data_IF_452859741619
#
_entry.id   IF_452859741619
#
_cell.length_a   1.000
_cell.length_b   1.000
_cell.length_c   1.000
_cell.angle_alpha   90.00
_cell.angle_beta   90.00
_cell.angle_gamma   90.00
#
_symmetry.space_group_name_H-M   'P 1'
#
loop_
_entity.id
_entity.type
_entity.pdbx_description
1 polymer ?
#
# COMPACT_ATOMS: atom_id res chain seq x y z
N UNK A 1 21.25 -44.95 17.11
CA UNK A 1 22.70 -44.75 16.46
C UNK A 1 22.85 -46.09 15.27
N UNK A 2 22.98 -45.87 14.26
CA UNK A 2 22.99 -46.82 12.80
C UNK A 2 24.22 -47.68 12.91
N UNK A 3 23.99 -48.91 13.51
CA UNK A 3 25.17 -50.07 13.81
C UNK A 3 25.93 -49.58 12.50
N UNK A 4 25.55 -49.62 11.43
CA UNK A 4 26.30 -48.68 10.08
C UNK A 4 27.35 -47.74 10.37
N UNK A 5 26.67 -46.84 11.18
CA UNK A 5 27.23 -45.60 11.28
C UNK A 5 28.43 -45.60 12.41
N UNK A 6 28.30 -46.49 13.47
CA UNK A 6 28.97 -46.91 13.93
C UNK A 6 30.26 -47.58 14.22
N UNK A 7 29.71 -48.54 13.25
CA UNK A 7 31.05 -49.28 12.59
C UNK A 7 31.95 -48.33 11.79
N UNK A 8 31.67 -47.31 11.60
CA UNK A 8 32.45 -46.00 10.10
C UNK A 8 33.11 -45.49 11.19
N UNK A 9 32.90 -44.79 12.36
CA UNK A 9 32.88 -44.35 13.41
C UNK A 9 34.18 -44.94 14.19
N UNK A 10 34.47 -45.92 14.82
CA UNK A 10 34.79 -47.17 14.93
C UNK A 10 36.48 -46.91 13.95
N UNK A 11 36.10 -47.28 12.43
CA UNK A 11 37.03 -47.54 11.61
C UNK A 11 37.95 -46.15 11.42
N UNK A 12 37.55 -44.77 11.25
CA UNK A 12 38.41 -43.85 11.29
C UNK A 12 38.50 -43.59 12.40
N UNK A 13 38.56 -43.76 13.31
CA UNK A 13 39.46 -43.64 14.63
C UNK A 13 40.48 -44.60 14.55
N UNK A 14 39.97 -45.65 14.47
CA UNK A 14 41.28 -46.64 14.31
C UNK A 14 42.40 -46.17 12.92
N UNK A 15 42.04 -45.53 11.89
CA UNK A 15 42.84 -45.19 10.83
C UNK A 15 43.84 -44.12 11.43
N UNK A 16 43.20 -43.34 12.21
CA UNK A 16 43.67 -41.94 12.61
C UNK A 16 45.26 -42.24 13.74
N UNK A 17 44.40 -43.30 14.57
CA UNK A 17 45.62 -43.93 15.54
C UNK A 17 46.69 -44.36 14.24
N UNK A 18 46.71 -45.28 13.77
CA UNK A 18 47.39 -45.72 12.97
C UNK A 18 48.48 -44.79 12.04
N UNK A 19 47.66 -44.08 11.68
CA UNK A 19 48.51 -43.14 10.45
C UNK A 19 49.61 -41.79 11.80
N UNK A 20 48.69 -41.75 13.40
CA UNK A 20 49.83 -41.22 14.30
C UNK A 20 51.12 -41.97 13.98
N UNK A 21 50.95 -43.01 14.66
CA UNK A 21 51.94 -44.21 15.08
C UNK A 21 52.67 -44.07 13.46
N UNK A 22 52.68 -44.32 12.53
CA UNK A 22 53.26 -44.46 11.42
C UNK A 22 54.27 -43.17 11.05
N UNK A 23 53.63 -42.07 11.20
CA UNK A 23 54.42 -40.93 11.61
C UNK A 23 55.21 -40.46 12.64
N UNK A 24 55.02 -40.88 13.34
CA UNK A 24 56.13 -40.81 14.75
C UNK A 24 57.02 -41.58 14.55
N UNK A 25 56.75 -43.18 13.92
CA UNK A 25 58.10 -44.18 13.65
C UNK A 25 58.84 -43.50 12.55
N UNK A 26 58.26 -43.01 10.97
CA UNK A 26 58.83 -42.28 10.47
C UNK A 26 59.55 -41.02 10.39
N UNK A 27 59.48 -40.45 11.44
CA UNK A 27 60.04 -39.27 12.34
C UNK A 27 61.33 -39.54 12.73
N UNK A 28 62.27 -38.91 12.15
CA UNK A 28 63.80 -38.97 12.57
C UNK A 28 63.73 -38.65 14.03
N UNK A 29 62.81 -37.41 14.57
CA UNK A 29 62.70 -37.11 15.54
C UNK A 29 61.50 -38.13 16.45
N UNK A 30 61.80 -39.01 16.68
CA UNK A 30 61.16 -39.72 17.60
C UNK A 30 60.34 -39.46 18.78
N UNK A 31 58.93 -39.08 19.21
CA UNK A 31 58.59 -38.59 20.29
C UNK A 31 58.47 -40.29 21.27
N UNK A 32 59.60 -40.26 22.28
CA UNK A 32 59.63 -41.28 23.08
C UNK A 32 58.23 -41.63 24.22
N UNK A 33 57.83 -42.63 23.89
CA UNK A 33 56.49 -43.35 24.19
C UNK A 33 56.77 -43.88 26.24
N UNK A 34 57.86 -44.08 26.50
CA UNK A 34 58.04 -44.25 28.03
C UNK A 34 59.48 -43.57 28.38
N UNK A 35 59.15 -42.58 29.33
CA UNK A 35 60.21 -42.00 29.27
C UNK A 35 61.50 -42.74 30.81
N UNK A 36 62.64 -42.83 30.24
CA UNK A 36 63.38 -43.87 30.75
C UNK A 36 63.40 -43.68 32.10
N UNK A 37 63.22 -44.65 32.96
CA UNK A 37 62.95 -44.61 34.39
C UNK A 37 64.34 -44.27 35.11
N UNK A 38 64.71 -42.69 35.43
CA UNK A 38 65.53 -42.39 36.12
C UNK A 38 65.48 -42.90 37.74
N UNK A 39 66.43 -43.32 37.84
CA UNK A 39 66.99 -43.88 39.09
C UNK A 39 67.31 -42.82 39.58
N UNK A 40 66.39 -42.65 41.05
CA UNK A 40 66.52 -41.34 41.40
C UNK A 40 67.32 -41.67 43.01
N UNK A 41 68.38 -41.45 42.91
CA UNK A 41 68.97 -42.25 44.18
C UNK A 41 68.29 -41.19 45.23
N UNK A 42 67.66 -41.97 46.25
CA UNK A 42 66.78 -41.33 47.44
C UNK A 42 67.29 -41.46 48.68
N UNK A 43 68.35 -40.25 48.71
CA UNK A 43 68.46 -39.65 49.91
C UNK A 43 67.18 -39.52 50.40
N UNK A 44 66.95 -39.63 52.20
CA UNK A 44 65.41 -39.42 52.58
C UNK A 44 65.27 -37.92 52.91
N UNK A 45 66.40 -37.24 52.82
CA UNK A 45 66.74 -35.91 52.82
C UNK A 45 65.98 -34.86 51.79
N UNK A 46 65.86 -35.34 50.72
CA UNK A 46 65.41 -34.91 49.25
C UNK A 46 63.73 -35.08 48.91
N UNK A 47 63.58 -36.16 50.01
CA UNK A 47 62.24 -36.78 49.28
C UNK A 47 60.98 -35.75 49.72
N UNK A 48 61.49 -35.37 51.02
CA UNK A 48 60.31 -34.14 51.91
C UNK A 48 60.23 -32.71 51.05
N UNK A 49 61.49 -32.33 50.65
CA UNK A 49 61.92 -31.14 49.83
C UNK A 49 61.08 -31.02 48.46
N UNK A 50 61.23 -32.25 47.67
CA UNK A 50 60.61 -32.21 46.32
C UNK A 50 58.84 -32.30 46.41
N UNK A 51 58.66 -33.11 47.95
CA UNK A 51 57.42 -32.78 48.02
C UNK A 51 56.51 -31.77 48.02
N UNK A 52 57.17 -30.89 49.00
CA UNK A 52 56.68 -29.90 49.48
C UNK A 52 57.15 -28.70 48.40
N UNK A 53 57.50 -28.87 46.94
CA UNK A 53 57.87 -28.18 46.01
C UNK A 53 56.62 -28.05 44.99
N UNK A 54 56.21 -30.15 45.15
CA UNK A 54 55.35 -30.13 43.81
C UNK A 54 54.03 -29.69 44.48
N UNK A 55 53.87 -29.52 46.19
CA UNK A 55 52.61 -29.18 46.56
C UNK A 55 52.21 -27.55 46.42
N UNK A 56 53.56 -26.52 46.53
CA UNK A 56 53.32 -25.30 45.76
C UNK A 56 53.09 -25.31 44.27
N UNK A 57 53.66 -25.98 43.27
CA UNK A 57 53.25 -26.19 42.11
C UNK A 57 51.83 -26.46 41.96
N UNK A 58 51.59 -27.09 42.24
CA UNK A 58 50.04 -27.78 42.25
C UNK A 58 49.02 -27.02 42.90
N UNK A 59 49.24 -25.83 43.79
CA UNK A 59 49.10 -25.10 44.78
C UNK A 59 48.57 -23.50 43.62
N UNK A 60 49.48 -23.86 43.18
CA UNK A 60 49.66 -22.47 42.10
C UNK A 60 49.20 -22.71 40.57
N UNK A 61 49.17 -24.02 40.38
CA UNK A 61 48.57 -24.28 39.06
C UNK A 61 46.83 -24.20 39.12
N UNK A 62 46.46 -25.09 40.80
CA UNK A 62 45.12 -24.76 41.06
C UNK A 62 44.66 -22.64 41.08
N UNK A 63 45.29 -22.33 41.65
CA UNK A 63 44.85 -20.67 41.93
C UNK A 63 44.77 -20.22 40.43
N UNK A 64 45.66 -20.67 38.98
CA UNK A 64 45.84 -20.08 38.02
C UNK A 64 44.63 -20.74 37.10
N UNK A 65 44.29 -22.10 37.16
CA UNK A 65 43.31 -22.40 37.15
C UNK A 65 41.70 -21.57 37.72
N UNK A 66 41.59 -21.76 38.73
CA UNK A 66 40.46 -20.68 39.43
C UNK A 66 40.17 -18.70 38.95
N UNK A 67 41.58 -18.85 38.59
CA UNK A 67 41.69 -17.41 37.99
C UNK A 67 41.19 -17.21 36.52
N UNK A 68 41.50 -18.78 35.66
CA UNK A 68 41.35 -19.12 33.96
C UNK A 68 39.59 -19.18 34.53
N UNK A 69 39.15 -19.72 35.40
CA UNK A 69 37.64 -20.27 35.44
C UNK A 69 36.84 -18.80 35.82
N UNK A 70 37.31 -18.40 36.85
CA UNK A 70 36.40 -16.77 37.27
C UNK A 70 35.98 -15.66 36.11
N UNK A 71 37.49 -16.11 35.18
CA UNK A 71 37.69 -15.02 33.82
C UNK A 71 36.56 -15.09 32.68
N UNK A 72 36.57 -16.34 32.61
CA UNK A 72 35.41 -17.02 31.78
C UNK A 72 34.21 -17.40 31.75
N UNK A 73 33.82 -17.11 33.10
CA UNK A 73 32.19 -17.05 33.32
C UNK A 73 32.36 -15.81 33.49
N UNK A 74 32.91 -14.78 33.74
CA UNK A 74 32.54 -13.29 33.81
C UNK A 74 32.47 -13.06 32.56
N UNK A 75 33.43 -13.00 31.64
CA UNK A 75 33.41 -12.88 30.40
C UNK A 75 31.91 -13.62 29.26
N UNK A 76 31.53 -14.79 29.60
CA UNK A 76 30.30 -15.10 29.97
C UNK A 76 28.95 -14.17 30.12
N UNK A 77 29.42 -13.90 31.42
CA UNK A 77 28.44 -12.79 31.90
C UNK A 77 27.86 -11.95 31.28
N UNK A 78 29.36 -11.00 30.55
CA UNK A 78 29.14 -9.87 29.77
C UNK A 78 28.76 -9.96 28.10
N UNK A 79 29.07 -11.14 27.93
CA UNK A 79 28.49 -11.67 26.57
C UNK A 79 27.05 -11.55 26.50
N UNK A 80 26.30 -12.55 27.48
CA UNK A 80 24.89 -12.33 28.00
C UNK A 80 24.30 -11.00 27.97
N UNK A 81 24.63 -10.35 28.72
CA UNK A 81 24.30 -8.96 28.83
C UNK A 81 24.40 -8.14 28.04
N UNK A 82 25.45 -8.17 27.34
CA UNK A 82 25.39 -7.45 25.86
C UNK A 82 23.91 -7.87 24.81
N UNK A 83 24.36 -9.08 24.90
CA UNK A 83 23.47 -10.29 23.96
C UNK A 83 22.03 -9.99 24.61
N UNK A 84 21.28 -9.57 25.62
CA UNK A 84 20.74 -9.35 26.15
C UNK A 84 19.77 -7.78 25.80
N UNK A 85 20.97 -6.77 25.74
CA UNK A 85 20.63 -5.80 25.67
C UNK A 85 20.66 -5.44 23.78
N UNK A 86 20.95 -5.85 22.64
CA UNK A 86 20.68 -5.90 21.70
C UNK A 86 18.96 -6.64 21.20
N UNK A 87 19.17 -7.55 21.69
CA UNK A 87 18.15 -8.35 21.83
C UNK A 87 16.67 -7.02 21.80
N UNK A 88 16.49 -6.44 22.74
CA UNK A 88 16.09 -4.97 23.74
C UNK A 88 15.79 -4.32 22.68
N UNK A 89 16.87 -3.38 22.16
CA UNK A 89 17.26 -2.56 20.81
C UNK A 89 16.64 -3.05 19.85
N UNK A 90 16.33 -4.46 19.44
CA UNK A 90 16.04 -4.59 17.92
C UNK A 90 14.46 -4.61 18.00
N UNK A 91 14.35 -5.28 19.59
CA UNK A 91 12.07 -4.78 19.67
C UNK A 91 12.06 -4.04 19.42
N UNK A 92 12.71 -2.81 20.02
CA UNK A 92 12.27 -1.45 20.38
C UNK A 92 11.89 -1.25 18.70
N UNK A 93 12.77 -1.34 17.91
CA UNK A 93 13.29 -0.81 16.46
C UNK A 93 12.45 -1.35 15.93
N UNK A 94 11.40 -2.36 16.06
CA UNK A 94 11.22 -3.33 15.30
C UNK A 94 9.11 -3.07 15.38
N UNK A 95 8.91 -2.26 17.03
CA UNK A 95 7.65 -1.66 17.19
C UNK A 95 7.57 -0.46 16.53
N UNK A 96 8.99 0.33 16.89
CA UNK A 96 8.68 1.84 16.46
C UNK A 96 8.59 1.87 14.39
N UNK A 97 9.20 0.80 14.09
CA UNK A 97 8.87 0.82 12.61
C UNK A 97 7.30 0.12 12.14
N UNK A 98 6.72 -0.60 13.26
CA UNK A 98 5.57 -1.00 13.03
C UNK A 98 4.58 -0.02 13.10
N UNK A 99 4.68 0.72 14.14
CA UNK A 99 3.89 2.26 14.55
C UNK A 99 4.18 3.67 13.24
N UNK A 100 5.15 3.40 12.77
CA UNK A 100 5.39 4.11 11.59
C UNK A 100 4.28 3.62 10.38
N UNK A 101 4.39 2.81 9.87
CA UNK A 101 3.51 1.83 9.00
C UNK A 101 2.39 2.11 8.95
N UNK A 102 1.54 1.63 10.32
CA UNK A 102 0.48 1.72 10.86
C UNK A 102 -0.59 3.32 10.76
N UNK A 103 0.79 4.20 11.04
CA UNK A 103 0.30 6.17 11.01
C UNK A 103 0.24 5.98 9.14
N UNK A 104 1.50 5.57 8.37
CA UNK A 104 1.32 5.72 6.85
C UNK A 104 0.03 5.26 6.39
N UNK A 105 -0.14 4.03 6.90
CA UNK A 105 -1.65 3.20 6.34
C UNK A 105 -3.02 3.79 6.37
N UNK A 106 -3.00 4.50 7.68
CA UNK A 106 -4.24 5.55 8.32
C UNK A 106 -4.37 6.96 7.51
N UNK A 107 -3.16 7.07 7.46
CA UNK A 107 -3.13 8.45 6.48
C UNK A 107 -3.52 8.49 5.11
N UNK A 108 -2.85 7.32 4.28
CA UNK A 108 -3.49 6.95 3.00
C UNK A 108 -4.64 6.70 2.81
N UNK A 109 -5.48 5.82 3.94
CA UNK A 109 -6.53 5.70 4.13
C UNK A 109 -8.10 6.51 3.66
N UNK A 110 -6.83 7.62 4.79
CA UNK A 110 -7.74 9.30 4.53
C UNK A 110 -7.93 9.91 3.65
N UNK A 111 -6.63 9.81 3.10
CA UNK A 111 -6.46 10.24 1.54
C UNK A 111 -7.46 9.31 0.84
N UNK A 112 -7.45 8.34 0.43
CA UNK A 112 -7.95 7.78 -0.57
C UNK A 112 -9.84 7.81 -0.10
N UNK A 113 -9.89 8.11 0.95
CA UNK A 113 -11.57 8.24 1.58
C UNK A 113 -11.64 10.11 0.89
N UNK A 114 -11.01 10.98 1.40
CA UNK A 114 -11.17 11.94 0.56
C UNK A 114 -11.43 12.21 -0.82
N UNK A 115 -10.60 11.53 -1.64
CA UNK A 115 -10.69 11.71 -3.33
C UNK A 115 -11.59 10.41 -3.85
N UNK A 116 -12.43 9.83 -3.20
CA UNK A 116 -13.67 8.46 -3.41
C UNK A 116 -14.77 10.24 -2.72
N UNK A 117 -14.65 11.45 -1.79
CA UNK A 117 -15.76 11.52 -1.52
C UNK A 117 -16.01 12.78 -2.92
N UNK A 118 -14.39 13.21 -3.15
CA UNK A 118 -14.59 14.37 -4.59
C UNK A 118 -15.05 13.79 -5.22
N UNK A 119 -14.49 12.67 -5.56
CA UNK A 119 -15.02 11.72 -7.23
C UNK A 119 -16.55 12.18 -7.14
N UNK A 120 -17.36 11.76 -6.21
CA UNK A 120 -18.78 10.82 -5.53
C UNK A 120 -19.64 12.41 -6.02
N UNK A 121 -18.80 14.29 -5.51
CA UNK A 121 -19.26 15.07 -6.17
C UNK A 121 -18.93 16.05 -7.32
N UNK A 122 -18.44 15.01 -8.50
CA UNK A 122 -18.72 14.93 -10.26
C UNK A 122 -19.83 14.83 -10.28
N UNK A 123 -20.92 15.53 -9.96
CA UNK A 123 -22.17 14.93 -10.85
C UNK A 123 -21.97 14.97 -12.27
N UNK A 124 -21.98 13.60 -12.83
CA UNK A 124 -21.35 13.51 -14.55
C UNK A 124 -22.42 14.33 -14.63
N UNK A 125 -22.00 15.18 -15.89
CA UNK A 125 -22.83 16.16 -16.46
C UNK A 125 -23.34 15.30 -17.55
N UNK A 126 -24.91 14.94 -17.34
CA UNK A 126 -25.27 14.83 -18.69
C UNK A 126 -25.19 15.50 -20.19
N UNK A 127 -24.46 15.06 -21.27
CA UNK A 127 -24.53 15.85 -22.37
C UNK A 127 -25.50 15.87 -22.73
N UNK A 128 -26.38 17.02 -22.60
CA UNK A 128 -27.24 17.42 -23.88
C UNK A 128 -27.26 16.41 -25.42
N UNK A 129 -28.41 16.20 -25.61
CA UNK A 129 -28.39 15.28 -26.88
C UNK A 129 -29.37 16.21 -28.29
N UNK A 130 -28.63 16.30 -29.34
CA UNK A 130 -29.16 16.92 -30.49
C UNK A 130 -30.54 15.93 -30.59
N UNK A 131 -31.10 16.89 -31.43
CA UNK A 131 -32.32 15.92 -32.55
C UNK A 131 -32.97 16.67 -33.27
N UNK A 132 -33.47 16.25 -34.35
CA UNK A 132 -34.37 16.38 -35.78
C UNK A 132 -35.25 16.24 -35.23
N UNK A 133 -36.32 17.22 -36.38
CA UNK A 133 -37.80 17.89 -36.31
C UNK A 133 -38.51 16.20 -36.18
N UNK A 134 -38.65 15.16 -36.52
CA UNK A 134 -39.12 14.25 -36.09
C UNK A 134 -39.18 13.30 -35.08
N UNK A 135 -37.74 13.57 -34.34
CA UNK A 135 -37.71 13.24 -33.12
C UNK A 135 -38.35 14.12 -31.60
N UNK A 136 -38.50 15.88 -32.46
CA UNK A 136 -38.79 16.77 -31.61
C UNK A 136 -40.42 16.20 -31.33
N UNK A 137 -41.21 16.14 -33.14
CA UNK A 137 -42.37 15.67 -33.02
C UNK A 137 -42.82 14.76 -31.82
N UNK A 138 -42.15 13.45 -32.19
CA UNK A 138 -42.51 12.78 -31.14
C UNK A 138 -42.61 12.75 -29.69
N UNK A 139 -40.80 13.72 -29.51
CA UNK A 139 -41.94 13.97 -27.85
C UNK A 139 -42.87 15.24 -27.43
N UNK A 140 -43.21 15.68 -28.55
CA UNK A 140 -43.95 17.01 -28.40
C UNK A 140 -45.69 16.03 -28.19
N UNK A 141 -45.90 14.58 -29.13
CA UNK A 141 -47.00 14.36 -29.16
C UNK A 141 -47.24 13.21 -27.93
N UNK A 142 -45.43 13.06 -27.44
CA UNK A 142 -45.84 13.10 -25.86
C UNK A 142 -45.78 13.44 -24.77
N UNK A 143 -46.14 14.84 -25.10
CA UNK A 143 -46.46 15.99 -24.43
C UNK A 143 -45.24 16.14 -23.32
N UNK A 144 -43.89 15.89 -23.65
CA UNK A 144 -42.71 16.71 -23.02
C UNK A 144 -42.81 18.24 -23.35
N UNK A 145 -42.27 18.25 -22.35
CA UNK A 145 -41.91 20.06 -22.12
C UNK A 145 -41.03 20.33 -23.17
N UNK A 146 -41.39 21.76 -23.86
CA UNK A 146 -40.38 22.50 -25.02
C UNK A 146 -40.05 23.94 -24.12
N UNK A 147 -39.04 24.03 -24.26
CA UNK A 147 -38.23 25.50 -23.49
C UNK A 147 -37.82 26.20 -25.01
N UNK A 148 -38.86 27.33 -24.85
CA UNK A 148 -38.05 28.65 -26.11
C UNK A 148 -36.77 29.40 -25.54
N UNK A 149 -36.05 29.03 -25.99
CA UNK A 149 -34.69 29.88 -25.66
C UNK A 149 -34.49 31.34 -25.97
N UNK A 150 -35.77 31.80 -26.78
CA UNK A 150 -35.69 33.10 -27.71
C UNK A 150 -36.30 34.17 -26.68
N UNK A 151 -35.95 35.37 -26.91
CA UNK A 151 -36.78 36.74 -26.66
C UNK A 151 -38.57 36.28 -26.12
N UNK A 152 -38.87 37.45 -25.15
CA UNK A 152 -40.19 37.43 -25.15
C UNK A 152 -41.35 37.52 -26.60
N UNK A 153 -40.51 38.78 -27.39
CA UNK A 153 -40.93 39.08 -28.69
C UNK A 153 -41.56 38.27 -29.55
N UNK A 154 -40.29 37.53 -29.71
CA UNK A 154 -40.17 36.24 -30.41
C UNK A 154 -40.76 35.05 -30.23
N UNK A 155 -40.89 35.04 -29.05
CA UNK A 155 -42.11 33.61 -28.52
C UNK A 155 -43.37 34.31 -28.83
N UNK A 156 -43.95 35.41 -28.34
CA UNK A 156 -45.25 36.17 -28.36
C UNK A 156 -45.60 35.82 -29.91
N UNK A 157 -44.45 36.26 -30.66
CA UNK A 157 -45.11 36.43 -32.32
C UNK A 157 -45.50 34.88 -32.78
N UNK A 158 -44.68 34.12 -32.33
CA UNK A 158 -45.27 32.35 -32.68
C UNK A 158 -44.38 31.72 -32.16
N UNK A 159 -44.78 30.89 -31.61
CA UNK A 159 -43.83 29.39 -30.62
C UNK A 159 -44.60 28.14 -30.99
N UNK A 160 -44.07 26.93 -30.38
CA UNK A 160 -44.17 25.85 -30.53
C UNK A 160 -45.26 25.72 -29.71
N UNK A 161 -46.55 25.21 -29.53
CA UNK A 161 -47.75 24.96 -28.50
C UNK A 161 -47.35 24.06 -27.22
N UNK A 162 -47.85 25.24 -26.22
CA UNK A 162 -47.16 24.69 -24.86
C UNK A 162 -46.12 24.97 -24.56
N UNK A 163 -44.88 25.49 -25.14
CA UNK A 163 -43.68 25.45 -24.99
C UNK A 163 -43.82 26.85 -23.56
N UNK A 164 -42.10 26.74 -22.98
CA UNK A 164 -42.18 27.56 -21.70
C UNK A 164 -41.41 28.67 -22.32
N UNK A 165 -41.49 29.53 -22.22
CA UNK A 165 -40.54 30.83 -22.90
C UNK A 165 -39.39 30.80 -21.43
N UNK A 166 -37.91 30.89 -21.66
CA UNK A 166 -37.13 31.18 -20.97
C UNK A 166 -36.03 31.94 -21.60
N UNK A 167 -36.10 32.94 -22.08
CA UNK A 167 -35.18 34.02 -22.60
C UNK A 167 -33.85 33.79 -22.03
N UNK A 168 -32.85 33.23 -22.76
CA UNK A 168 -31.44 33.11 -22.26
C UNK A 168 -30.68 33.79 -21.59
N UNK A 169 -30.41 35.05 -22.43
CA UNK A 169 -30.14 36.21 -22.15
C UNK A 169 -30.16 36.53 -21.24
N UNK A 170 -31.63 36.42 -20.53
CA UNK A 170 -32.24 37.12 -19.77
C UNK A 170 -32.23 35.75 -18.28
N UNK A 171 -31.19 34.80 -18.49
CA UNK A 171 -31.81 33.61 -17.53
C UNK A 171 -31.08 33.64 -15.80
N UNK A 172 -30.91 34.58 -15.89
CA UNK A 172 -30.57 35.03 -14.07
C UNK A 172 -32.14 35.36 -13.63
N UNK A 173 -33.06 35.96 -14.44
CA UNK A 173 -34.64 36.53 -14.08
C UNK A 173 -35.29 35.27 -14.20
N UNK A 174 -34.39 34.28 -15.02
CA UNK A 174 -35.61 32.97 -14.66
C UNK A 174 -35.03 31.72 -14.19
N UNK A 175 -34.05 32.07 -13.33
CA UNK A 175 -33.42 30.58 -12.53
C UNK A 175 -34.09 29.78 -11.33
N UNK A 176 -34.91 30.73 -11.08
CA UNK A 176 -36.18 29.87 -9.76
C UNK A 176 -36.61 29.28 -10.80
N UNK A 177 -37.37 29.86 -11.86
CA UNK A 177 -38.51 28.97 -12.61
C UNK A 177 -37.64 27.50 -12.92
N UNK A 178 -36.81 27.56 -13.64
CA UNK A 178 -35.74 26.34 -13.57
C UNK A 178 -35.70 25.29 -12.54
N UNK A 179 -34.95 26.45 -11.19
CA UNK A 179 -34.83 25.56 -10.03
C UNK A 179 -35.94 24.52 -9.50
N UNK A 180 -37.68 25.47 -9.94
CA UNK A 180 -39.01 24.49 -9.67
C UNK A 180 -39.14 23.17 -10.84
N UNK A 181 -38.40 23.73 -11.51
CA UNK A 181 -38.97 22.08 -12.57
C UNK A 181 -37.90 20.94 -12.24
N UNK A 182 -38.86 19.93 -12.17
CA UNK A 182 -38.16 18.19 -11.94
C UNK A 182 -37.21 17.92 -12.99
N UNK A 183 -36.15 17.75 -12.38
CA UNK A 183 -34.92 17.55 -12.89
C UNK A 183 -34.80 15.73 -13.48
N UNK A 184 -35.65 15.04 -13.32
CA UNK A 184 -35.90 13.50 -13.77
C UNK A 184 -36.70 14.00 -15.02
N UNK A 185 -37.21 14.96 -15.57
CA UNK A 185 -38.36 15.05 -16.72
C UNK A 185 -37.51 15.15 -17.76
N UNK A 186 -38.23 15.00 -19.39
CA UNK A 186 -37.34 15.55 -20.60
C UNK A 186 -37.87 16.75 -20.49
N UNK A 187 -36.74 17.63 -21.54
CA UNK A 187 -37.13 18.29 -22.12
C UNK A 187 -36.65 18.72 -23.33
N UNK A 188 -36.85 19.72 -24.13
CA UNK A 188 -36.90 19.89 -25.29
C UNK A 188 -36.29 21.21 -25.24
N UNK A 189 -35.01 21.55 -25.15
CA UNK A 189 -34.75 23.25 -25.73
C UNK A 189 -34.73 23.54 -27.30
N UNK A 190 -35.05 24.84 -27.39
CA UNK A 190 -35.56 25.30 -28.62
C UNK A 190 -35.05 26.96 -29.08
N UNK A 191 -34.85 27.36 -30.26
CA UNK A 191 -34.78 28.66 -30.27
C UNK A 191 -34.74 28.93 -32.12
N UNK A 192 -34.52 30.05 -32.96
CA UNK A 192 -34.24 29.69 -34.38
C UNK A 192 -33.62 28.96 -34.86
N UNK A 193 -34.05 28.49 -36.23
CA UNK A 193 -33.43 27.22 -36.82
C UNK A 193 -31.61 27.58 -37.11
N UNK A 194 -31.19 28.84 -37.09
CA UNK A 194 -29.72 29.27 -36.86
C UNK A 194 -29.38 30.12 -35.77
N UNK A 195 -29.82 29.46 -35.09
CA UNK A 195 -29.42 29.83 -33.15
C UNK A 195 -28.75 29.20 -32.54
N UNK A 196 -27.80 29.53 -31.72
CA UNK A 196 -26.76 28.26 -30.72
C UNK A 196 -27.69 28.50 -29.22
N UNK A 197 -28.92 29.40 -28.81
CA UNK A 197 -28.78 29.83 -27.42
C UNK A 197 -29.49 28.64 -26.70
N UNK A 198 -30.18 28.03 -27.80
CA UNK A 198 -30.76 26.18 -27.28
C UNK A 198 -29.24 25.44 -26.84
N UNK A 199 -28.52 25.68 -27.98
CA UNK A 199 -27.30 24.81 -26.82
C UNK A 199 -27.05 25.46 -25.86
N UNK A 200 -26.73 26.60 -25.20
CA UNK A 200 -26.42 27.03 -24.32
C UNK A 200 -27.45 26.47 -23.15
N UNK A 201 -28.83 26.93 -23.27
CA UNK A 201 -29.78 26.80 -22.09
C UNK A 201 -29.55 25.31 -21.79
N UNK A 202 -29.33 24.62 -22.67
CA UNK A 202 -28.95 22.67 -22.72
C UNK A 202 -28.28 21.96 -21.56
N UNK A 203 -26.78 23.16 -21.95
CA UNK A 203 -25.89 22.44 -21.47
C UNK A 203 -26.01 23.34 -19.78
N UNK A 204 -26.56 24.25 -19.61
CA UNK A 204 -27.04 24.93 -18.62
C UNK A 204 -27.78 24.36 -17.48
N UNK A 205 -28.65 24.16 -18.20
CA UNK A 205 -29.41 22.75 -17.35
C UNK A 205 -28.94 21.48 -16.94
N UNK A 206 -28.17 21.16 -17.95
CA UNK A 206 -27.85 19.87 -17.65
C UNK A 206 -26.25 20.33 -16.63
N UNK A 207 -26.22 21.21 -16.39
CA UNK A 207 -24.69 21.98 -14.96
C UNK A 207 -26.14 21.78 -13.79
N UNK A 208 -27.17 22.14 -13.95
CA UNK A 208 -27.92 22.15 -12.94
C UNK A 208 -28.93 20.64 -12.82
N UNK A 209 -28.26 20.00 -13.10
CA UNK A 209 -28.78 18.51 -12.56
C UNK A 209 -29.42 17.99 -13.62
N UNK A 210 -30.29 18.60 -14.66
CA UNK A 210 -31.22 18.04 -15.31
C UNK A 210 -30.74 16.67 -16.11
N UNK A 211 -31.25 15.70 -16.03
CA UNK A 211 -30.64 14.33 -16.50
C UNK A 211 -31.15 14.26 -17.95
N UNK A 212 -32.33 14.66 -18.91
CA UNK A 212 -33.02 14.61 -19.72
C UNK A 212 -32.94 15.26 -20.71
N UNK A 213 -32.50 15.56 -21.20
CA UNK A 213 -32.54 17.05 -22.04
C UNK A 213 -31.55 17.33 -23.84
N UNK A 214 -32.71 17.62 -24.67
CA UNK A 214 -32.76 17.66 -25.91
C UNK A 214 -32.47 18.41 -26.52
N UNK A 215 -31.80 19.04 -27.74
CA UNK A 215 -31.54 20.34 -28.69
C UNK A 215 -32.48 20.37 -29.95
N UNK A 216 -33.20 20.60 -29.83
CA UNK A 216 -33.84 20.64 -31.17
C UNK A 216 -33.58 21.96 -31.77
N UNK A 217 -32.45 21.81 -33.05
CA UNK A 217 -31.91 22.72 -34.03
C UNK A 217 -32.85 23.17 -35.17
N UNK A 218 -33.07 22.69 -35.43
CA UNK A 218 -34.55 23.06 -36.38
C UNK A 218 -35.05 24.47 -35.76
N UNK A 219 -35.38 24.75 -34.69
CA UNK A 219 -36.17 25.43 -33.70
C UNK A 219 -37.36 25.95 -33.87
N UNK A 220 -37.82 26.91 -34.06
CA UNK A 220 -39.14 27.45 -34.66
C UNK A 220 -39.45 27.51 -36.11
N UNK A 221 -38.51 27.68 -36.87
CA UNK A 221 -38.19 28.12 -38.38
C UNK A 221 -39.02 26.99 -38.83
N UNK A 222 -38.43 25.64 -38.68
CA UNK A 222 -38.38 24.37 -38.93
C UNK A 222 -39.44 23.97 -38.82
N UNK A 223 -40.01 24.25 -37.01
CA UNK A 223 -41.67 23.89 -36.56
C UNK A 223 -42.60 24.11 -37.42
N UNK A 224 -42.50 25.62 -37.16
CA UNK A 224 -43.71 26.48 -38.46
C UNK A 224 -43.18 26.08 -39.59
N UNK A 225 -42.53 25.31 -40.78
CA UNK A 225 -42.70 25.40 -41.55
C UNK A 225 -42.98 24.06 -42.22
N UNK A 226 -42.91 23.00 -41.11
CA UNK A 226 -43.63 21.59 -40.91
C UNK A 226 -45.36 22.00 -40.88
N UNK A 227 -45.99 22.91 -40.60
CA UNK A 227 -47.24 23.34 -40.22
C UNK A 227 -47.77 22.70 -38.65
N UNK A 228 -46.77 22.05 -37.75
CA UNK A 228 -47.34 21.54 -36.22
C UNK A 228 -47.80 22.51 -36.14
N UNK A 229 -48.21 22.27 -34.58
CA UNK A 229 -48.74 22.86 -33.80
C UNK A 229 -48.31 23.75 -33.10
N UNK A 230 -48.97 25.39 -33.36
CA UNK A 230 -48.17 26.48 -32.44
C UNK A 230 -49.22 27.48 -31.94
N UNK A 231 -48.68 28.40 -31.28
CA UNK A 231 -49.89 29.69 -31.10
C UNK A 231 -49.10 30.79 -31.33
#
# INVERSE_FOLDING_TARGET
MNKKALIHIVYILLITLLAGIFFNISNPNRIQFVANEKRVDFSASDSLLNALRIQDSLQKAADSLLKLSGSREDSLRLALEKHKQDSILAANKTDSLKRIQDSVNAANQKKEDSIKNAQNQVTEIVKPVDIKIDFAKALFDKKYRFLDARDAADFNAGHIQGAMNIPFHEIEKYKDRLNDLPKDQVYVTYCSAACDVSIDMAYYMAKMGFKKVYIFHGGWDEWKAAGYPAN
#
